data_IF_440042616681
#
_entry.id   IF_440042616681
#
_cell.length_a   1.000
_cell.length_b   1.000
_cell.length_c   1.000
_cell.angle_alpha   90.00
_cell.angle_beta   90.00
_cell.angle_gamma   90.00
#
_symmetry.space_group_name_H-M   'P 1'
#
loop_
_entity.id
_entity.type
_entity.pdbx_description
1 polymer ?
#
# COMPACT_ATOMS: atom_id res chain seq x y z
N UNK A 1 -12.94 6.36 4.74
CA UNK A 1 -11.69 6.47 5.16
C UNK A 1 -12.07 7.71 6.60
N UNK A 2 -10.92 7.21 7.31
CA UNK A 2 -10.82 7.49 8.90
C UNK A 2 -10.29 8.48 9.15
N UNK A 3 -10.59 9.62 9.51
CA UNK A 3 -10.29 11.29 9.62
C UNK A 3 -8.72 11.58 10.49
N UNK A 4 -7.77 10.45 10.71
CA UNK A 4 -6.36 11.08 11.63
C UNK A 4 -5.64 10.87 10.52
N UNK A 5 -4.26 11.65 10.46
CA UNK A 5 -3.55 11.70 9.83
C UNK A 5 -2.18 10.58 9.79
N UNK A 6 -1.94 9.72 9.19
CA UNK A 6 -1.62 8.55 9.39
C UNK A 6 -0.46 8.50 10.02
N UNK A 7 0.40 9.96 9.49
CA UNK A 7 1.79 10.18 10.10
C UNK A 7 1.94 10.11 12.01
N UNK A 8 0.73 10.10 12.54
CA UNK A 8 0.52 10.23 14.27
C UNK A 8 0.14 9.05 14.99
N UNK A 9 -0.60 8.30 13.76
CA UNK A 9 -1.21 6.90 15.00
C UNK A 9 0.05 5.99 15.61
N UNK A 10 0.08 6.36 16.67
CA UNK A 10 0.89 5.46 17.36
C UNK A 10 0.35 4.04 17.46
N UNK A 11 0.75 2.98 16.78
CA UNK A 11 -0.24 2.00 16.61
C UNK A 11 0.34 0.97 17.85
N UNK A 12 0.96 0.77 18.34
CA UNK A 12 1.75 0.55 19.71
C UNK A 12 2.50 1.41 20.62
N UNK A 13 3.00 0.89 21.55
CA UNK A 13 3.86 1.83 22.47
C UNK A 13 5.55 1.45 22.36
N UNK A 14 5.52 0.32 21.14
CA UNK A 14 6.65 -1.15 21.13
C UNK A 14 6.99 -0.15 19.29
N UNK A 15 6.24 0.46 18.77
CA UNK A 15 6.87 1.36 17.11
C UNK A 15 8.25 1.18 17.21
N UNK A 16 9.07 1.76 18.09
CA UNK A 16 11.05 1.60 17.92
C UNK A 16 11.08 0.42 17.59
N UNK A 17 11.07 -0.46 18.26
CA UNK A 17 10.90 -1.82 18.48
C UNK A 17 11.26 -2.36 17.28
N UNK A 18 9.99 -2.75 16.65
CA UNK A 18 9.32 -2.87 15.61
C UNK A 18 10.19 -2.73 14.25
N UNK A 19 10.31 -1.08 14.32
CA UNK A 19 10.70 -1.04 13.15
C UNK A 19 12.18 -1.64 13.39
N UNK A 20 13.06 -1.28 14.22
CA UNK A 20 14.46 -2.06 14.28
C UNK A 20 14.55 -3.27 14.31
N UNK A 21 13.33 -4.27 14.62
CA UNK A 21 13.90 -4.97 13.98
C UNK A 21 13.45 -5.60 12.76
N UNK A 22 12.30 -4.75 12.11
CA UNK A 22 11.97 -4.91 10.92
C UNK A 22 13.21 -4.53 10.18
N UNK A 23 13.68 -3.56 9.63
CA UNK A 23 15.03 -3.54 9.00
C UNK A 23 16.07 -4.32 9.41
N UNK A 24 16.41 -5.21 10.35
CA UNK A 24 17.21 -5.76 10.59
C UNK A 24 17.22 -7.01 10.35
N UNK A 25 15.71 -7.60 10.22
CA UNK A 25 15.21 -8.96 9.95
C UNK A 25 14.82 -8.79 7.71
N UNK A 26 14.75 -7.71 7.74
CA UNK A 26 14.41 -7.27 6.24
C UNK A 26 14.75 -5.84 5.48
N UNK A 27 16.10 -5.57 5.92
CA UNK A 27 16.94 -4.20 5.84
C UNK A 27 16.86 -3.85 3.81
N UNK A 28 16.60 -4.84 2.75
CA UNK A 28 16.26 -4.71 1.39
C UNK A 28 14.78 -4.77 1.21
N UNK A 29 13.83 -5.25 1.86
CA UNK A 29 12.34 -4.89 1.55
C UNK A 29 11.97 -3.85 1.48
N UNK A 30 11.39 -3.18 -0.07
CA UNK A 30 10.28 -2.39 -0.48
C UNK A 30 9.09 -2.52 0.17
N UNK A 31 8.78 -1.16 1.22
CA UNK A 31 7.65 -0.86 1.82
C UNK A 31 6.80 -0.30 1.24
N UNK A 32 7.34 0.30 -0.01
CA UNK A 32 6.19 0.97 -1.25
C UNK A 32 5.71 0.27 -1.97
N UNK A 33 6.41 -0.93 -2.66
CA UNK A 33 5.84 -1.88 -3.47
C UNK A 33 6.38 -3.43 -3.34
N UNK A 34 5.42 -3.74 -2.18
CA UNK A 34 5.21 -5.04 -1.80
C UNK A 34 4.50 -5.94 -3.17
N UNK A 35 5.11 -7.12 -3.27
CA UNK A 35 4.85 -7.94 -3.52
C UNK A 35 4.13 -8.95 -3.38
N UNK A 36 3.53 -10.56 -3.73
CA UNK A 36 3.11 -11.22 -3.29
C UNK A 36 4.17 -12.40 -2.56
N UNK A 37 5.14 -12.64 -3.65
CA UNK A 37 6.55 -13.54 -3.44
C UNK A 37 7.37 -12.96 -1.61
N UNK A 38 7.05 -11.62 -1.83
CA UNK A 38 7.56 -10.99 -0.23
C UNK A 38 7.18 -11.61 0.59
N UNK A 39 6.17 -12.27 0.66
CA UNK A 39 4.99 -12.79 1.94
C UNK A 39 5.08 -14.21 1.44
N UNK A 40 4.65 -14.66 0.51
CA UNK A 40 4.36 -16.33 0.06
C UNK A 40 5.14 -17.28 -0.63
N UNK A 41 6.52 -16.76 -0.66
CA UNK A 41 7.73 -17.82 -0.90
C UNK A 41 7.92 -18.85 0.11
N UNK A 42 8.27 -19.74 0.57
CA UNK A 42 8.89 -20.62 1.20
C UNK A 42 9.86 -19.73 1.84
N UNK A 43 11.03 -18.87 1.76
CA UNK A 43 11.66 -18.18 2.38
C UNK A 43 11.35 -17.57 3.10
N UNK A 44 10.03 -16.54 2.04
CA UNK A 44 9.77 -15.13 3.34
C UNK A 44 8.78 -15.63 3.90
N UNK A 45 8.31 -16.58 4.27
CA UNK A 45 7.51 -17.22 5.11
C UNK A 45 7.76 -18.02 6.25
N UNK A 46 9.39 -18.07 5.94
CA UNK A 46 10.60 -18.74 7.59
C UNK A 46 10.88 -17.28 8.12
N UNK A 47 11.14 -16.41 7.14
CA UNK A 47 11.50 -14.81 7.74
C UNK A 47 10.84 -14.18 8.70
N UNK A 48 9.46 -14.11 8.18
CA UNK A 48 8.26 -14.00 8.70
C UNK A 48 8.17 -14.37 9.60
N UNK A 49 7.97 -15.58 9.55
CA UNK A 49 7.70 -16.86 11.29
C UNK A 49 8.96 -16.56 12.15
N UNK A 50 9.99 -16.61 11.78
CA UNK A 50 11.09 -15.78 12.89
C UNK A 50 10.93 -14.24 13.32
N UNK A 51 10.49 -13.36 12.38
CA UNK A 51 10.31 -12.28 12.91
C UNK A 51 9.07 -12.24 13.59
N UNK A 52 7.88 -12.57 13.60
CA UNK A 52 6.56 -12.75 14.13
C UNK A 52 6.75 -13.35 15.82
N UNK A 53 7.56 -14.21 15.62
CA UNK A 53 7.69 -14.74 17.23
C UNK A 53 8.06 -14.43 17.61
N UNK A 54 8.96 -13.17 17.97
CA UNK A 54 10.03 -12.31 18.26
C UNK A 54 9.06 -11.57 19.42
N UNK A 55 7.72 -11.35 19.01
CA UNK A 55 7.07 -10.64 19.23
C UNK A 55 5.69 -11.27 20.35
N UNK A 56 5.70 -12.69 20.19
CA UNK A 56 5.07 -13.38 20.88
C UNK A 56 4.58 -13.07 22.41
N UNK A 57 3.53 -12.79 23.19
CA UNK A 57 3.83 -12.07 24.50
C UNK A 57 4.04 -10.59 24.55
N UNK A 58 4.45 -9.94 23.41
CA UNK A 58 5.50 -8.57 23.82
C UNK A 58 3.56 -7.74 22.61
N UNK A 59 2.91 -8.22 22.01
CA UNK A 59 2.40 -7.49 20.99
C UNK A 59 1.08 -8.33 21.51
N UNK A 60 -0.35 -8.03 21.81
CA UNK A 60 -1.62 -8.23 21.95
C UNK A 60 -1.92 -8.44 20.61
N UNK A 61 -2.72 -10.21 21.00
CA UNK A 61 -3.29 -10.26 19.30
C UNK A 61 -1.86 -10.48 17.98
N UNK A 62 -0.53 -10.27 18.12
CA UNK A 62 0.00 -10.37 17.21
C UNK A 62 -0.02 -11.06 15.89
N UNK A 63 -0.66 -12.19 16.20
CA UNK A 63 -1.34 -13.56 15.40
C UNK A 63 -2.64 -13.04 14.28
N UNK A 64 -3.43 -12.05 14.85
CA UNK A 64 -4.64 -11.95 14.39
C UNK A 64 -4.38 -11.29 13.48
N UNK A 65 -5.51 -11.96 12.44
CA UNK A 65 -5.23 -11.31 10.63
C UNK A 65 -5.72 -10.39 10.24
N UNK A 66 -5.48 -9.65 9.20
CA UNK A 66 -5.59 -8.27 8.78
C UNK A 66 -5.42 -8.30 7.38
N UNK A 67 -6.18 -7.22 6.43
CA UNK A 67 -5.35 -7.23 5.28
C UNK A 67 -4.64 -5.84 4.91
N UNK A 68 -3.62 -6.05 4.22
CA UNK A 68 -2.39 -5.14 4.26
C UNK A 68 -2.60 -5.08 2.51
N UNK A 69 -2.52 -3.78 2.46
CA UNK A 69 -2.27 -3.38 1.03
C UNK A 69 -0.66 -3.23 0.72
N UNK A 70 -0.24 -3.58 -0.87
CA UNK A 70 0.32 -4.35 -1.48
C UNK A 70 1.28 -2.57 -1.88
N UNK A 71 1.15 -2.16 -2.32
CA UNK A 71 0.75 -0.46 -2.70
C UNK A 71 -0.09 0.72 -1.89
N UNK A 72 0.70 1.37 -1.02
CA UNK A 72 -0.24 2.32 -0.10
C UNK A 72 -0.75 3.84 -1.02
N UNK A 73 -0.56 3.78 -2.03
CA UNK A 73 -1.23 4.85 -3.10
C UNK A 73 -2.42 3.99 -3.49
N UNK A 74 -2.51 2.69 -3.49
CA UNK A 74 -4.10 2.16 -4.18
C UNK A 74 -5.03 1.78 -3.46
N UNK A 75 -6.35 1.47 -3.67
CA UNK A 75 -7.33 1.40 -2.46
C UNK A 75 -7.02 -0.16 -2.23
N UNK A 76 -7.75 -0.72 -1.43
CA UNK A 76 -8.17 -2.09 -1.11
C UNK A 76 -8.78 -2.79 -2.15
N UNK A 77 -8.30 -3.34 -3.08
CA UNK A 77 -8.90 -4.63 -4.26
C UNK A 77 -8.26 -5.99 -3.80
N UNK A 78 -8.72 -6.94 -4.69
CA UNK A 78 -8.14 -8.20 -5.02
C UNK A 78 -6.67 -8.14 -5.04
N UNK A 79 -6.69 -7.02 -6.08
CA UNK A 79 -4.99 -7.14 -6.98
C UNK A 79 -4.04 -6.17 -5.83
N UNK A 80 -4.52 -5.85 -4.93
CA UNK A 80 -3.96 -4.89 -4.15
C UNK A 80 -3.78 -5.11 -2.26
N UNK A 81 -4.33 -6.02 -1.91
CA UNK A 81 -4.63 -6.79 -1.04
C UNK A 81 -4.25 -7.95 -0.64
N UNK A 82 -3.36 -8.05 0.53
CA UNK A 82 -3.25 -9.68 1.04
C UNK A 82 -3.57 -10.03 2.82
N UNK A 83 -3.73 -11.20 2.56
CA UNK A 83 -4.34 -11.48 4.47
C UNK A 83 -2.54 -11.50 4.79
N UNK A 84 -2.68 -11.23 5.98
CA UNK A 84 -1.44 -10.92 7.26
C UNK A 84 -1.87 -10.91 8.18
N UNK A 85 -0.69 -10.97 8.88
CA UNK A 85 -1.04 -11.18 10.37
C UNK A 85 -0.82 -9.61 10.63
N UNK A 86 -1.16 -9.19 12.07
CA UNK A 86 -1.20 -7.93 12.67
C UNK A 86 -0.09 -7.45 12.84
N UNK A 87 1.24 -8.03 13.47
CA UNK A 87 2.50 -7.58 13.55
C UNK A 87 3.20 -7.62 12.39
N UNK A 88 2.83 -8.62 10.99
CA UNK A 88 3.48 -8.38 9.61
C UNK A 88 2.59 -6.86 9.41
N UNK A 89 1.35 -6.48 9.35
CA UNK A 89 0.82 -5.04 8.93
C UNK A 89 1.22 -3.99 9.60
N UNK A 90 1.77 -4.05 10.90
CA UNK A 90 2.23 -2.93 11.92
C UNK A 90 3.59 -2.34 11.53
N UNK A 91 4.31 -3.95 11.38
CA UNK A 91 6.16 -3.44 10.99
C UNK A 91 6.05 -2.71 9.27
N UNK A 92 5.15 -3.04 8.47
CA UNK A 92 5.02 -2.13 7.11
C UNK A 92 4.62 -0.72 7.27
N UNK A 93 3.58 -1.16 8.32
CA UNK A 93 2.90 0.52 7.91
C UNK A 93 3.42 1.67 9.19
N UNK A 94 4.42 0.69 10.26
CA UNK A 94 5.57 1.75 11.14
C UNK A 94 6.38 2.19 10.22
N UNK A 95 7.08 1.47 9.05
CA UNK A 95 8.45 1.34 7.93
C UNK A 95 7.63 2.47 7.41
N UNK A 96 6.60 2.32 6.55
CA UNK A 96 5.88 3.35 5.91
C UNK A 96 5.64 4.70 6.47
N UNK A 97 5.50 4.80 7.67
CA UNK A 97 5.31 5.90 8.36
C UNK A 97 6.62 6.68 8.38
N UNK A 98 7.52 6.09 9.45
CA UNK A 98 8.98 6.58 9.60
C UNK A 98 10.06 6.87 8.19
N UNK A 99 9.77 6.01 7.36
CA UNK A 99 10.14 6.51 6.14
C UNK A 99 9.86 7.89 5.48
N UNK A 100 8.91 8.67 5.60
CA UNK A 100 8.02 9.53 5.34
C UNK A 100 7.44 9.01 3.62
N UNK A 101 7.24 7.59 3.67
CA UNK A 101 6.20 7.36 2.38
C UNK A 101 4.81 8.17 2.78
N UNK A 102 4.36 8.44 3.66
CA UNK A 102 2.84 9.37 3.89
C UNK A 102 3.29 10.61 2.86
N UNK A 103 4.68 11.09 3.02
CA UNK A 103 4.89 12.75 2.72
C UNK A 103 4.59 12.44 1.01
N UNK A 104 5.15 11.54 0.49
CA UNK A 104 5.22 11.55 -0.71
C UNK A 104 3.93 11.10 -1.37
N UNK A 105 3.37 10.41 -0.77
CA UNK A 105 1.75 10.01 -0.71
C UNK A 105 0.73 11.22 -1.26
N UNK A 106 0.98 11.98 0.11
CA UNK A 106 0.37 13.18 -0.73
C UNK A 106 0.66 14.11 -1.53
N UNK A 107 1.86 14.12 -1.88
CA UNK A 107 2.34 15.05 -3.03
C UNK A 107 1.90 14.29 -4.60
N UNK A 108 2.75 12.61 -4.55
CA UNK A 108 1.76 12.31 -5.82
C UNK A 108 0.36 12.36 -5.82
N UNK A 109 -0.43 11.55 -5.08
CA UNK A 109 -1.95 12.35 -5.31
C UNK A 109 -2.16 13.86 -5.83
N UNK A 110 -1.99 14.59 -5.91
CA UNK A 110 -2.00 15.46 -6.59
C UNK A 110 -1.35 16.19 -7.00
N UNK A 111 -0.12 15.11 -8.03
CA UNK A 111 -0.13 15.56 -9.18
C UNK A 111 -0.67 14.53 -9.99
N UNK A 112 -1.26 13.28 -9.47
CA UNK A 112 -1.84 12.20 -10.70
C UNK A 112 -3.77 13.12 -10.63
N UNK A 113 -4.28 14.19 -9.69
CA UNK A 113 -5.19 14.90 -9.78
C UNK A 113 -4.79 15.59 -10.92
N UNK A 114 -3.69 16.40 -11.53
CA UNK A 114 -3.85 17.28 -12.02
C UNK A 114 -3.38 16.80 -13.29
N UNK A 115 -2.65 15.87 -13.71
CA UNK A 115 -2.74 15.34 -14.91
C UNK A 115 -4.20 14.71 -15.89
N UNK A 116 -4.93 14.17 -14.88
CA UNK A 116 -6.36 13.68 -15.10
C UNK A 116 -7.10 14.25 -15.31
N UNK A 117 -6.71 15.62 -14.54
CA UNK A 117 -7.67 16.48 -15.36
C UNK A 117 -7.34 17.65 -16.82
N UNK A 118 -6.36 17.34 -17.26
CA UNK A 118 -5.57 17.64 -18.24
C UNK A 118 -5.93 16.68 -19.64
N UNK A 119 -6.34 16.02 -20.09
CA UNK A 119 -6.51 14.92 -20.46
C UNK A 119 -8.14 14.72 -20.72
N UNK A 120 -8.84 15.60 -20.06
CA UNK A 120 -10.37 15.22 -20.27
C UNK A 120 -10.84 16.43 -21.70
N UNK A 121 -10.58 16.97 -22.46
CA UNK A 121 -10.82 17.63 -23.25
C UNK A 121 -10.97 17.84 -24.78
N UNK A 122 -10.61 15.79 -25.11
CA UNK A 122 -10.50 16.03 -26.62
C UNK A 122 -11.43 15.38 -27.43
N UNK A 123 -12.93 14.67 -26.39
CA UNK A 123 -13.69 13.91 -26.62
C UNK A 123 -15.00 14.94 -26.92
N UNK A 124 -14.99 16.13 -27.61
CA UNK A 124 -16.32 16.53 -28.44
C UNK A 124 -16.31 16.83 -29.84
N UNK A 125 -14.71 16.25 -30.47
CA UNK A 125 -14.69 16.93 -31.65
C UNK A 125 -14.95 15.44 -32.98
N UNK A 126 -15.93 14.45 -32.44
CA UNK A 126 -15.77 12.82 -32.90
C UNK A 126 -17.14 13.21 -33.40
N UNK A 127 -18.01 13.50 -33.18
CA UNK A 127 -19.64 13.06 -33.14
C UNK A 127 -20.36 13.84 -34.62
N UNK A 128 -19.47 14.66 -35.01
CA UNK A 128 -20.12 15.43 -36.26
C UNK A 128 -20.15 14.80 -37.47
N UNK A 129 -18.89 13.65 -37.85
CA UNK A 129 -18.52 13.19 -39.04
C UNK A 129 -19.35 11.80 -39.37
N UNK A 130 -20.12 11.51 -38.91
CA UNK A 130 -21.02 10.44 -39.32
C UNK A 130 -22.11 10.11 -40.05
N UNK A 131 -22.99 11.40 -40.57
CA UNK A 131 -24.07 11.79 -41.00
C UNK A 131 -24.20 11.93 -42.23
N UNK A 132 -23.57 11.96 -43.28
CA UNK A 132 -23.25 12.10 -44.53
C UNK A 132 -22.56 10.52 -45.73
N UNK A 133 -23.12 9.59 -44.76
CA UNK A 133 -23.12 8.47 -46.07
C UNK A 133 -24.38 7.69 -46.00
N UNK A 134 -25.49 8.01 -46.33
CA UNK A 134 -26.55 7.42 -47.13
C UNK A 134 -27.39 8.03 -47.79
N UNK A 135 -27.14 8.35 -49.25
CA UNK A 135 -27.61 8.75 -49.67
C UNK A 135 -27.04 8.75 -51.24
N UNK A 136 -27.87 7.72 -52.26
CA UNK A 136 -27.06 7.56 -53.83
C UNK A 136 -26.62 5.54 -53.54
N UNK A 137 -27.91 5.06 -53.80
CA UNK A 137 -27.83 4.37 -55.03
C UNK A 137 -29.28 3.27 -55.11
#
# INVERSE_FOLDING_TARGET
ITSVDPTYLQLSKEDDLIYRQFRKSFPDLDIAHLHEDDLKTAKSKEDWRTFCNKFDGVIQDFNYGTLLRLDPLLEYSESNTLFATRIQFLAIEIARNKEGFSTRLYQNTRKKKSNISSNGNTIHGIIDATKQISVSS
#
